data_IF_575273182889
#
_entry.id   IF_575273182889
#
_cell.length_a   1.000
_cell.length_b   1.000
_cell.length_c   1.000
_cell.angle_alpha   90.00
_cell.angle_beta   90.00
_cell.angle_gamma   90.00
#
_symmetry.space_group_name_H-M   'P 1'
#
loop_
_entity.id
_entity.type
_entity.pdbx_description
1 polymer ?
#
# COMPACT_ATOMS: atom_id res chain seq x y z
N UNK A 1 -7.53 13.55 7.51
CA UNK A 1 -5.98 13.99 7.64
C UNK A 1 -5.66 13.44 6.22
N UNK A 2 -4.97 13.78 5.32
CA UNK A 2 -3.96 13.35 4.66
C UNK A 2 -2.86 13.27 4.38
N UNK A 3 -1.54 12.55 4.67
CA UNK A 3 -0.44 12.58 4.38
C UNK A 3 0.29 12.11 3.59
N UNK A 4 1.23 12.10 2.48
CA UNK A 4 1.94 12.00 1.57
C UNK A 4 3.72 11.44 2.10
N UNK A 5 3.61 10.29 1.45
CA UNK A 5 4.91 10.09 2.38
C UNK A 5 5.46 9.03 1.90
N UNK A 6 6.97 8.83 1.58
CA UNK A 6 7.90 7.82 0.95
C UNK A 6 7.53 6.44 1.23
N UNK A 7 7.44 6.11 2.40
CA UNK A 7 7.25 4.90 3.33
C UNK A 7 8.90 3.78 3.75
N UNK A 8 9.79 4.37 3.19
CA UNK A 8 11.19 4.00 3.45
C UNK A 8 12.29 4.48 4.19
N UNK A 9 11.51 5.70 4.86
CA UNK A 9 12.85 6.22 5.78
C UNK A 9 13.20 5.54 6.62
N UNK A 10 14.89 5.84 6.88
CA UNK A 10 15.36 5.34 8.34
C UNK A 10 15.87 6.65 9.04
N UNK A 11 15.67 6.89 10.05
CA UNK A 11 16.80 7.73 10.67
C UNK A 11 17.30 6.89 11.82
N UNK A 12 18.83 7.63 12.76
CA UNK A 12 19.48 7.11 12.83
C UNK A 12 18.76 6.40 14.88
N UNK A 13 17.60 6.91 14.93
CA UNK A 13 17.20 6.70 16.24
C UNK A 13 15.54 5.51 16.25
N UNK A 14 15.48 5.44 15.21
CA UNK A 14 14.32 4.51 14.34
C UNK A 14 14.45 3.86 13.29
N UNK A 15 14.10 2.68 12.71
CA UNK A 15 13.79 1.85 11.92
C UNK A 15 12.78 1.88 10.96
N UNK A 16 11.22 2.77 11.81
CA UNK A 16 10.63 3.15 11.19
C UNK A 16 9.90 4.61 11.30
N UNK A 17 10.60 5.51 10.82
CA UNK A 17 9.97 6.94 11.19
C UNK A 17 8.78 7.64 10.68
N UNK A 18 8.81 6.24 9.56
CA UNK A 18 7.11 7.21 8.94
C UNK A 18 6.38 6.43 9.45
N UNK A 19 5.90 5.22 10.18
CA UNK A 19 5.35 4.87 11.44
C UNK A 19 5.12 5.72 12.69
N UNK A 20 6.17 6.00 12.78
CA UNK A 20 6.04 6.89 14.15
C UNK A 20 5.51 8.63 13.49
N UNK A 21 5.29 8.98 12.77
CA UNK A 21 4.89 9.91 12.09
C UNK A 21 3.53 9.77 12.29
N UNK A 22 2.97 8.74 11.39
CA UNK A 22 1.50 8.01 11.63
C UNK A 22 0.74 8.03 13.19
N UNK A 23 1.39 7.70 14.12
CA UNK A 23 0.95 7.31 15.19
C UNK A 23 0.76 8.57 15.54
N UNK A 24 2.07 9.69 15.57
CA UNK A 24 2.02 10.93 16.34
C UNK A 24 0.81 11.77 15.60
N UNK A 25 0.40 11.70 14.29
CA UNK A 25 -1.11 11.96 13.82
C UNK A 25 -1.84 11.52 14.44
N UNK A 26 -2.17 10.45 14.61
CA UNK A 26 -3.64 9.66 14.64
C UNK A 26 -3.57 9.63 16.74
N UNK A 27 -2.39 10.18 17.21
CA UNK A 27 -2.58 10.20 18.61
C UNK A 27 -3.01 12.03 19.05
N UNK A 28 -2.91 12.62 17.99
CA UNK A 28 -2.94 13.71 17.76
C UNK A 28 -4.58 14.02 17.55
N UNK A 29 -5.19 13.47 16.18
CA UNK A 29 -6.29 13.85 15.90
C UNK A 29 -7.56 12.86 16.34
N UNK A 30 -7.00 11.71 17.16
CA UNK A 30 -7.96 10.70 17.59
C UNK A 30 -8.42 9.82 16.74
N UNK A 31 -9.24 8.62 17.35
CA UNK A 31 -9.63 7.43 16.01
C UNK A 31 -10.78 7.74 15.25
N UNK A 32 -11.43 8.84 15.36
CA UNK A 32 -12.89 9.09 14.95
C UNK A 32 -12.23 9.86 13.87
N UNK A 33 -11.21 10.40 13.55
CA UNK A 33 -10.76 11.16 12.34
C UNK A 33 -10.45 10.24 11.08
N UNK A 34 -10.54 10.24 10.16
CA UNK A 34 -9.47 9.94 8.90
C UNK A 34 -8.68 10.28 8.69
N UNK A 35 -7.88 9.29 8.46
CA UNK A 35 -6.22 9.39 8.23
C UNK A 35 -5.71 8.75 7.20
N UNK A 36 -5.25 9.07 5.84
CA UNK A 36 -5.42 8.45 4.35
C UNK A 36 -3.87 8.57 4.20
N UNK A 37 -2.73 7.92 3.71
CA UNK A 37 -2.09 8.38 3.25
C UNK A 37 -1.39 7.66 2.23
N UNK A 38 -0.76 8.77 1.01
CA UNK A 38 -0.12 8.42 -0.31
C UNK A 38 1.22 7.69 0.22
N UNK A 39 1.65 6.53 -0.30
CA UNK A 39 3.09 6.23 -0.45
C UNK A 39 4.04 6.00 -1.66
N UNK A 40 5.47 6.43 -2.09
CA UNK A 40 6.31 5.69 -2.96
C UNK A 40 5.93 4.13 -3.03
N UNK A 41 5.97 3.90 -4.02
CA UNK A 41 5.78 2.35 -4.48
C UNK A 41 6.81 1.57 -3.94
N UNK A 42 7.91 2.17 -3.71
CA UNK A 42 9.22 1.54 -3.19
C UNK A 42 9.05 1.57 -1.55
N UNK A 43 7.86 1.28 -0.68
CA UNK A 43 7.42 2.02 0.31
C UNK A 43 7.50 0.64 1.23
N UNK A 44 8.03 0.25 2.66
CA UNK A 44 7.91 -0.64 3.70
C UNK A 44 7.01 -0.63 4.24
N UNK A 45 6.44 -1.44 4.26
CA UNK A 45 5.13 -0.86 5.43
C UNK A 45 5.07 -2.01 6.92
N UNK A 46 4.82 -1.11 7.50
CA UNK A 46 5.07 -1.80 8.97
C UNK A 46 3.26 -1.70 9.65
N UNK A 47 3.71 -2.59 10.65
CA UNK A 47 2.35 -2.69 11.61
C UNK A 47 1.75 -1.28 11.76
N UNK A 48 2.37 -0.40 12.19
CA UNK A 48 2.68 0.81 13.14
C UNK A 48 1.88 1.78 11.97
N UNK A 49 2.26 1.98 10.88
CA UNK A 49 1.73 2.37 9.46
C UNK A 49 0.17 1.99 9.50
N UNK A 50 0.19 0.81 9.26
CA UNK A 50 -1.18 0.08 9.01
C UNK A 50 -2.60 0.63 10.20
N UNK A 51 -1.93 0.60 11.66
CA UNK A 51 -2.72 0.59 12.64
C UNK A 51 -3.15 1.99 12.74
N UNK A 52 -2.27 2.97 12.26
CA UNK A 52 -2.34 4.42 12.45
C UNK A 52 -3.53 5.03 11.55
N UNK A 53 -3.60 4.52 9.97
CA UNK A 53 -4.19 4.95 8.90
C UNK A 53 -5.67 4.02 8.94
N UNK A 54 -6.07 5.10 8.22
CA UNK A 54 -7.64 4.07 7.51
C UNK A 54 -7.12 3.06 6.48
N UNK A 55 -6.72 4.08 5.40
CA UNK A 55 -6.43 3.56 4.17
C UNK A 55 -4.38 4.29 3.92
N UNK A 56 -4.10 3.23 3.27
CA UNK A 56 -2.18 3.33 2.60
C UNK A 56 -2.92 3.11 1.12
N UNK A 57 -2.35 4.15 0.14
CA UNK A 57 -2.71 4.48 -1.37
C UNK A 57 -1.05 4.44 -1.91
N UNK A 58 -0.74 3.14 -2.55
CA UNK A 58 0.65 3.16 -3.42
C UNK A 58 0.67 3.73 -4.08
N UNK A 59 2.03 4.41 -5.41
CA UNK A 59 2.02 4.53 -6.16
C UNK A 59 2.02 3.41 -7.26
N UNK A 60 1.48 3.60 -8.33
CA UNK A 60 1.20 2.33 -9.85
C UNK A 60 2.54 2.45 -10.38
N UNK A 61 3.25 3.40 -10.75
CA UNK A 61 4.30 3.50 -11.71
C UNK A 61 5.35 3.97 -11.56
N UNK A 62 6.42 3.04 -11.94
CA UNK A 62 7.56 3.55 -12.43
C UNK A 62 8.47 3.80 -13.17
N UNK A 63 8.62 4.65 -13.44
CA UNK A 63 9.31 5.85 -13.32
C UNK A 63 7.85 6.67 -12.16
N UNK A 64 7.77 7.30 -11.42
CA UNK A 64 6.59 7.91 -10.86
C UNK A 64 5.76 9.66 -11.74
N UNK A 65 4.49 9.01 -12.41
CA UNK A 65 4.36 9.64 -12.94
C UNK A 65 2.47 9.67 -12.49
N UNK A 66 2.10 8.53 -11.87
CA UNK A 66 0.77 8.79 -11.17
C UNK A 66 0.41 9.60 -9.51
N UNK A 67 1.14 10.07 -9.01
CA UNK A 67 0.87 10.70 -8.11
C UNK A 67 -0.50 12.04 -7.82
N UNK A 68 -0.53 12.67 -9.20
CA UNK A 68 -1.84 13.10 -8.75
C UNK A 68 -3.20 12.27 -8.63
N UNK A 69 -2.88 10.99 -9.38
CA UNK A 69 -4.36 10.48 -9.64
C UNK A 69 -4.11 9.54 -8.38
N UNK A 70 -3.23 9.52 -7.54
CA UNK A 70 -3.14 8.69 -5.94
C UNK A 70 -4.07 9.46 -5.32
N UNK A 71 -3.36 11.25 -5.29
CA UNK A 71 -4.25 12.25 -5.05
C UNK A 71 -5.46 12.23 -4.96
N UNK A 72 -6.13 11.99 -6.22
CA UNK A 72 -7.39 11.85 -6.17
C UNK A 72 -7.87 11.07 -5.80
N UNK A 73 -7.62 9.76 -5.96
CA UNK A 73 -7.96 8.53 -4.84
C UNK A 73 -8.07 8.34 -3.70
N UNK A 74 -7.15 9.32 -2.66
CA UNK A 74 -7.02 9.20 -1.47
C UNK A 74 -8.47 10.25 -1.21
N UNK A 75 -8.56 11.67 -2.06
CA UNK A 75 -9.62 12.25 -1.74
C UNK A 75 -10.99 12.01 -2.09
N UNK A 76 -11.96 10.92 -3.19
CA UNK A 76 -12.50 10.07 -3.45
C UNK A 76 -12.86 9.11 -2.20
N UNK A 77 -11.80 8.28 -1.66
CA UNK A 77 -11.84 7.17 -0.94
C UNK A 77 -12.15 8.66 0.91
N UNK A 78 -11.60 9.66 1.00
CA UNK A 78 -12.03 10.22 2.29
C UNK A 78 -13.13 10.85 2.45
N UNK A 79 -13.79 11.20 0.88
CA UNK A 79 -15.29 11.65 1.24
C UNK A 79 -16.67 10.10 1.45
N UNK A 80 -16.30 8.93 0.29
CA UNK A 80 -17.13 7.63 1.17
C UNK A 80 -16.75 7.53 2.56
N UNK A 81 -15.37 7.91 3.28
CA UNK A 81 -15.51 7.81 4.68
C UNK A 81 -16.06 8.78 5.09
N UNK A 82 -16.04 10.10 4.70
CA UNK A 82 -17.37 11.24 5.37
C UNK A 82 -18.66 10.58 5.21
N UNK A 83 -19.35 10.06 4.17
CA UNK A 83 -20.75 9.69 3.91
C UNK A 83 -20.86 8.70 4.41
N UNK A 84 -19.78 8.02 5.53
CA UNK A 84 -20.10 6.49 6.60
C UNK A 84 -19.98 5.07 6.23
N UNK A 85 -19.07 5.23 4.85
CA UNK A 85 -17.71 3.92 4.59
C UNK A 85 -16.83 3.70 5.93
N UNK A 86 -16.92 2.56 6.05
CA UNK A 86 -15.92 1.89 7.53
C UNK A 86 -14.87 0.87 6.03
N UNK A 87 -13.70 1.46 6.12
CA UNK A 87 -12.63 1.03 4.88
C UNK A 87 -12.17 0.16 6.26
N UNK A 88 -11.77 -1.46 5.63
CA UNK A 88 -11.24 -2.15 6.06
C UNK A 88 -9.92 -2.55 5.41
N UNK A 89 -8.94 -2.60 5.66
CA UNK A 89 -7.46 -3.21 5.14
C UNK A 89 -7.09 -4.44 5.48
N UNK A 90 -6.57 -5.60 4.67
CA UNK A 90 -5.86 -6.52 4.98
C UNK A 90 -4.47 -6.61 4.51
N UNK A 91 -3.65 -6.55 4.70
CA UNK A 91 -2.12 -6.91 4.72
C UNK A 91 -1.25 -8.10 4.56
N UNK A 92 -0.44 -8.20 3.46
CA UNK A 92 0.33 -9.53 3.39
C UNK A 92 1.95 -8.93 2.83
N UNK A 93 2.60 -9.23 3.95
CA UNK A 93 3.99 -8.96 3.33
C UNK A 93 4.20 -10.25 3.24
N UNK A 94 5.58 -9.94 1.99
CA UNK A 94 5.91 -11.11 1.17
C UNK A 94 7.42 -11.17 1.91
N UNK A 95 7.94 -12.41 1.86
CA UNK A 95 9.17 -12.16 2.16
C UNK A 95 10.36 -12.05 0.99
N UNK A 96 10.03 -11.00 -0.03
CA UNK A 96 10.46 -11.25 -0.82
C UNK A 96 10.81 -9.43 -1.45
N UNK A 97 12.13 -9.43 -1.32
CA UNK A 97 12.99 -7.81 -1.71
C UNK A 97 13.33 -8.16 -3.47
N UNK A 98 12.67 -7.49 -4.31
CA UNK A 98 13.10 -7.22 -5.42
C UNK A 98 14.44 -6.25 -5.66
N UNK A 99 15.60 -6.64 -6.35
CA UNK A 99 16.12 -5.55 -6.98
C UNK A 99 15.50 -4.33 -7.92
N UNK A 100 15.99 -3.13 -6.92
CA UNK A 100 14.66 -1.52 -7.92
C UNK A 100 15.11 -1.75 -9.24
N UNK A 101 16.00 -2.21 -10.02
CA UNK A 101 16.22 -2.31 -11.46
C UNK A 101 14.71 -3.49 -11.71
N UNK A 102 14.51 -4.17 -11.11
CA UNK A 102 12.83 -5.21 -11.66
C UNK A 102 11.54 -4.39 -11.65
N UNK A 103 11.97 -3.80 -10.50
CA UNK A 103 10.20 -2.92 -10.31
C UNK A 103 10.00 -1.58 -11.43
N UNK A 104 10.26 -1.72 -11.82
CA UNK A 104 9.69 -1.34 -13.24
C UNK A 104 8.08 -1.43 -13.79
N UNK A 105 7.67 -0.73 -13.73
CA UNK A 105 6.10 -0.88 -14.38
C UNK A 105 5.65 -0.86 -15.81
N UNK A 106 6.71 -0.29 -16.66
CA UNK A 106 6.28 -0.63 -18.16
C UNK A 106 5.62 -1.99 -18.47
N UNK A 107 4.57 -2.19 -19.36
CA UNK A 107 4.11 -3.22 -20.30
C UNK A 107 5.09 -4.41 -20.16
N UNK A 108 4.89 -5.81 -19.82
CA UNK A 108 5.77 -6.69 -20.26
C UNK A 108 6.78 -7.22 -18.98
N UNK A 109 6.57 -5.93 -17.85
CA UNK A 109 7.55 -6.42 -16.90
C UNK A 109 6.41 -6.73 -15.26
N UNK A 110 7.27 -8.08 -15.02
CA UNK A 110 6.38 -9.01 -14.06
C UNK A 110 5.58 -7.91 -12.73
N UNK A 111 6.18 -6.93 -12.35
CA UNK A 111 5.78 -5.85 -11.27
C UNK A 111 4.78 -4.91 -11.77
N UNK A 112 4.58 -4.52 -12.90
CA UNK A 112 3.78 -3.90 -14.27
C UNK A 112 2.67 -4.25 -14.19
N UNK A 113 2.58 -6.16 -14.29
CA UNK A 113 1.41 -6.62 -14.89
C UNK A 113 1.09 -7.35 -13.22
N UNK A 114 1.62 -7.69 -11.73
CA UNK A 114 0.64 -7.85 -10.84
C UNK A 114 -0.21 -6.67 -10.39
N UNK A 115 1.04 -5.25 -10.55
CA UNK A 115 -0.23 -3.97 -10.28
C UNK A 115 -1.54 -3.74 -11.16
N UNK A 116 -1.23 -4.31 -12.62
CA UNK A 116 -2.32 -4.16 -12.90
C UNK A 116 -4.01 -5.40 -12.51
N UNK A 117 -3.12 -6.73 -13.01
CA UNK A 117 -3.79 -7.61 -11.92
C UNK A 117 -4.52 -6.99 -10.95
N UNK A 118 -3.78 -6.37 -9.71
CA UNK A 118 -3.99 -5.74 -8.37
C UNK A 118 -5.34 -5.07 -9.13
N UNK A 119 -5.17 -3.95 -9.75
CA UNK A 119 -6.42 -2.98 -10.09
C UNK A 119 -7.79 -3.64 -10.86
N UNK A 120 -7.11 -5.23 -11.33
CA UNK A 120 -8.79 -5.67 -11.72
C UNK A 120 -9.38 -6.50 -10.63
N UNK A 121 -9.22 -5.83 -9.51
CA UNK A 121 -9.86 -6.22 -8.06
C UNK A 121 -11.22 -5.57 -7.64
N UNK A 122 -10.53 -3.67 -8.18
CA UNK A 122 -11.38 -2.43 -7.63
C UNK A 122 -12.72 -2.72 -8.50
N UNK A 123 -13.61 -2.80 -7.31
CA UNK A 123 -14.77 -2.69 -7.35
C UNK A 123 -15.66 -1.89 -6.94
N UNK A 124 -17.15 -2.08 -6.59
CA UNK A 124 -18.12 -1.77 -5.75
C UNK A 124 -17.58 -1.64 -4.18
N UNK A 125 -17.17 -3.51 -4.00
CA UNK A 125 -16.19 -3.94 -2.67
C UNK A 125 -15.27 -3.71 -1.96
N UNK A 126 -13.99 -3.53 -3.31
CA UNK A 126 -12.77 -2.90 -3.08
C UNK A 126 -12.80 -1.54 -3.42
N UNK A 127 -12.28 -0.95 -2.62
CA UNK A 127 -11.97 0.38 -2.80
C UNK A 127 -10.85 0.52 -3.28
N UNK A 128 -9.76 -0.04 -2.60
CA UNK A 128 -8.28 -0.01 -3.49
C UNK A 128 -7.11 -1.16 -3.13
N UNK A 129 -6.32 -1.40 -4.19
CA UNK A 129 -5.29 -2.23 -4.04
C UNK A 129 -3.96 -1.68 -4.57
N UNK A 130 -3.35 -1.71 -3.46
CA UNK A 130 -1.96 -1.32 -3.08
C UNK A 130 -0.88 -2.23 -2.96
N UNK A 131 0.09 -2.19 -3.31
CA UNK A 131 1.17 -3.56 -4.16
C UNK A 131 2.72 -2.57 -4.10
N UNK A 132 3.19 -2.41 -3.02
CA UNK A 132 4.31 -1.94 -2.90
C UNK A 132 5.83 -2.72 -2.91
N UNK A 133 6.29 -2.70 -4.01
CA UNK A 133 7.59 -3.15 -4.26
C UNK A 133 8.33 -3.89 -2.91
N UNK A 134 8.73 -2.51 -1.59
CA UNK A 134 9.97 -2.33 -0.79
C UNK A 134 10.53 -1.87 -0.93
N UNK A 135 11.35 -1.37 -0.43
CA UNK A 135 12.79 -0.82 -0.72
C UNK A 135 14.22 -1.21 -0.14
N UNK A 136 14.97 -1.99 -0.95
CA UNK A 136 16.05 -3.12 -0.55
C UNK A 136 16.91 -2.32 -0.12
N UNK A 137 17.41 -1.16 0.16
CA UNK A 137 18.37 -0.15 0.15
C UNK A 137 17.39 0.40 1.92
N UNK A 138 16.84 0.28 1.99
CA UNK A 138 16.31 0.38 3.44
C UNK A 138 16.17 -0.91 4.78
N UNK A 139 17.64 -1.56 4.57
CA UNK A 139 17.73 -2.66 5.62
C UNK A 139 16.93 -2.57 7.37
N UNK A 140 15.69 -2.73 7.36
CA UNK A 140 14.76 -2.72 8.04
C UNK A 140 14.03 -3.68 8.79
N UNK A 141 13.74 -4.21 9.78
CA UNK A 141 12.71 -5.19 10.22
C UNK A 141 11.45 -5.04 9.17
N UNK A 142 10.95 -4.04 8.84
CA UNK A 142 9.46 -3.70 8.31
C UNK A 142 9.75 -4.35 6.26
N UNK A 143 11.44 -4.56 5.92
CA UNK A 143 11.26 -4.48 4.44
C UNK A 143 10.84 -5.54 3.71
N UNK A 144 9.98 -6.03 2.86
CA UNK A 144 9.51 -6.78 1.70
C UNK A 144 8.51 -6.45 1.14
N UNK A 145 8.34 -6.96 0.02
CA UNK A 145 6.77 -6.78 -1.20
C UNK A 145 5.48 -6.77 -0.26
N UNK A 146 4.77 -5.84 0.07
CA UNK A 146 3.55 -5.88 0.60
C UNK A 146 2.20 -5.59 -0.34
N UNK A 147 1.49 -6.77 -0.30
CA UNK A 147 -0.01 -6.02 -0.86
C UNK A 147 -1.16 -5.61 -0.07
N UNK A 148 -1.76 -4.60 0.06
CA UNK A 148 -2.86 -4.35 1.04
C UNK A 148 -4.15 -4.18 -0.18
N UNK A 149 -5.15 -4.73 0.36
CA UNK A 149 -6.28 -4.72 -0.13
C UNK A 149 -7.52 -4.24 1.19
N UNK A 150 -7.97 -3.31 0.93
CA UNK A 150 -8.91 -2.10 1.56
C UNK A 150 -10.31 -2.37 0.81
N UNK A 151 -11.28 -2.67 1.39
CA UNK A 151 -12.57 -2.81 1.29
C UNK A 151 -13.52 -2.28 1.94
N UNK A 152 -14.75 -1.85 1.52
CA UNK A 152 -15.77 -1.39 2.55
C UNK A 152 -16.25 -2.22 3.00
N UNK A 153 -16.51 -2.16 4.32
CA UNK A 153 -16.93 -2.52 5.42
C UNK A 153 -16.90 -4.42 5.50
N UNK A 154 -15.48 -4.99 4.54
CA UNK A 154 -15.94 -6.28 4.24
C UNK A 154 -14.12 -6.83 4.17
N UNK A 155 -13.92 -7.62 5.69
CA UNK A 155 -12.87 -7.96 5.73
C UNK A 155 -12.47 -9.17 4.69
N UNK A 156 -13.37 -10.01 5.14
CA UNK A 156 -13.50 -11.53 4.17
C UNK A 156 -12.90 -11.09 2.86
N UNK A 157 -13.71 -10.13 2.06
CA UNK A 157 -13.36 -9.87 0.54
C UNK A 157 -11.83 -9.26 0.60
N UNK A 158 -11.38 -8.36 1.88
CA UNK A 158 -9.85 -8.04 1.54
C UNK A 158 -9.18 -8.94 1.89
N UNK A 159 -9.05 -9.55 2.52
CA UNK A 159 -8.52 -10.87 2.75
C UNK A 159 -8.76 -11.90 1.79
N UNK A 160 -9.32 -12.33 1.20
CA UNK A 160 -9.27 -13.32 0.19
C UNK A 160 -8.80 -12.78 -1.31
N UNK A 161 -8.71 -11.41 -1.36
CA UNK A 161 -8.04 -10.40 -2.64
C UNK A 161 -6.68 -11.07 -2.42
N UNK A 162 -6.36 -10.34 -1.26
CA UNK A 162 -5.01 -10.11 -0.60
C UNK A 162 -4.59 -11.58 -0.90
N UNK A 163 -4.82 -12.43 -0.45
CA UNK A 163 -4.07 -13.57 -0.41
C UNK A 163 -4.01 -14.29 -1.81
N UNK A 164 -5.12 -13.98 -3.27
CA UNK A 164 -5.10 -14.48 -4.13
C UNK A 164 -3.63 -13.87 -4.89
N UNK A 165 -3.63 -12.38 -4.62
CA UNK A 165 -2.57 -11.93 -4.97
C UNK A 165 -1.32 -11.92 -4.53
N UNK A 166 -1.23 -12.26 -3.46
CA UNK A 166 -0.06 -13.03 -2.42
C UNK A 166 0.85 -14.22 -3.18
N UNK A 167 -0.39 -15.28 -3.55
CA UNK A 167 -0.15 -16.23 -4.64
C UNK A 167 0.61 -15.70 -5.84
N UNK A 168 -0.41 -14.99 -6.43
CA UNK A 168 0.24 -14.28 -7.85
C UNK A 168 1.54 -13.75 -7.86
N UNK A 169 1.89 -13.34 -7.11
CA UNK A 169 3.10 -12.46 -6.77
C UNK A 169 4.53 -13.72 -6.41
N UNK A 170 4.35 -15.13 -5.67
CA UNK A 170 5.09 -16.06 -5.43
C UNK A 170 5.23 -16.62 -6.30
N UNK A 171 4.06 -16.76 -7.56
CA UNK A 171 4.02 -18.43 -8.46
C UNK A 171 5.07 -17.79 -9.81
N UNK A 172 6.34 -18.34 -9.88
CA UNK A 172 7.27 -18.37 -10.78
C UNK A 172 6.61 -18.06 -12.20
N UNK A 173 6.55 -17.22 -12.89
CA UNK A 173 6.07 -17.07 -14.57
C UNK A 173 6.84 -18.48 -14.99
N UNK A 174 6.16 -19.46 -15.45
CA UNK A 174 6.57 -20.76 -16.38
C UNK A 174 7.33 -20.12 -17.27
N UNK A 175 8.50 -19.96 -17.62
CA UNK A 175 9.14 -19.67 -18.90
C UNK A 175 8.69 -20.39 -19.90
N UNK A 176 8.22 -19.87 -20.80
CA UNK A 176 7.83 -20.15 -21.96
C UNK A 176 9.12 -19.66 -23.11
#
# INVERSE_FOLDING_TARGET
VYICQHGGAIATHSHDPDGELFITVRDIVGPSVPVIATLDLHANVSEEMMEATDILIGYRTNPHVDLYERGEEAARSMLEMFDGVQPISYRIRLPLVAPSVTQLTAPGYPYGELIERGQTYVNDTVMNVTILAGFAFADTPKNGMTIIVTARDDFIHAKESATELAAAAGSRPEQR
#
